data_IF_416965395572
#
_entry.id   IF_416965395572
#
_cell.length_a   1.000
_cell.length_b   1.000
_cell.length_c   1.000
_cell.angle_alpha   90.00
_cell.angle_beta   90.00
_cell.angle_gamma   90.00
#
_symmetry.space_group_name_H-M   'P 1'
#
loop_
_entity.id
_entity.type
_entity.pdbx_description
1 polymer ?
#
# COMPACT_ATOMS: atom_id res chain seq x y z
N UNK A 1 5.28 -0.88 -15.87
CA UNK A 1 4.81 -0.37 -17.04
C UNK A 1 4.67 -1.37 -18.49
N UNK A 2 3.64 -1.18 -19.60
CA UNK A 2 3.56 -1.86 -20.76
C UNK A 2 4.40 -1.10 -21.13
N UNK A 3 5.36 -1.96 -22.61
CA UNK A 3 6.13 -1.18 -23.46
C UNK A 3 5.43 -0.85 -24.44
N UNK A 4 4.03 -0.73 -24.42
CA UNK A 4 2.96 0.08 -26.05
C UNK A 4 2.83 1.25 -25.10
N UNK A 5 2.83 1.51 -24.09
CA UNK A 5 2.63 2.69 -23.13
C UNK A 5 4.18 3.60 -23.22
N UNK A 6 4.87 2.95 -22.84
CA UNK A 6 6.33 3.50 -23.25
C UNK A 6 6.50 4.25 -24.12
N UNK A 7 6.16 3.25 -25.81
CA UNK A 7 5.62 3.93 -26.47
C UNK A 7 5.25 4.95 -27.36
N UNK A 8 3.74 5.04 -26.63
CA UNK A 8 3.25 6.11 -27.25
C UNK A 8 3.29 7.75 -26.18
N UNK A 9 4.49 7.57 -24.85
CA UNK A 9 4.65 8.85 -24.39
C UNK A 9 6.34 9.16 -25.11
N UNK A 10 7.03 8.29 -26.18
CA UNK A 10 8.37 9.03 -26.19
C UNK A 10 9.28 7.90 -25.69
N UNK A 11 9.09 7.16 -24.49
CA UNK A 11 10.18 6.55 -23.61
C UNK A 11 10.51 5.70 -24.21
N UNK A 12 11.79 4.73 -23.45
CA UNK A 12 12.58 4.08 -24.01
C UNK A 12 12.33 2.68 -23.55
N UNK A 13 11.33 1.74 -24.15
CA UNK A 13 11.12 0.48 -23.27
C UNK A 13 11.73 -0.40 -22.84
N UNK A 14 12.68 -0.36 -23.81
CA UNK A 14 14.30 -1.21 -22.85
C UNK A 14 14.97 -0.64 -20.89
N UNK A 15 14.52 0.44 -21.05
CA UNK A 15 14.90 1.28 -19.81
C UNK A 15 13.72 1.23 -18.85
N UNK A 16 13.72 0.54 -17.61
CA UNK A 16 12.82 0.53 -16.43
C UNK A 16 12.27 1.69 -16.10
N UNK A 17 11.20 2.07 -16.30
CA UNK A 17 11.26 3.51 -16.07
C UNK A 17 10.42 3.72 -14.34
N UNK A 18 10.64 2.77 -13.58
CA UNK A 18 10.63 3.00 -12.13
C UNK A 18 11.22 4.42 -11.62
N UNK A 19 12.27 5.21 -12.27
CA UNK A 19 12.59 6.35 -11.65
C UNK A 19 13.70 7.34 -12.51
N UNK A 20 12.84 7.06 -14.14
CA UNK A 20 13.08 8.46 -15.00
C UNK A 20 11.90 9.15 -14.60
N UNK A 21 12.11 10.70 -15.08
CA UNK A 21 11.71 11.58 -14.50
C UNK A 21 11.79 11.64 -15.95
N UNK A 22 10.22 11.94 -16.91
CA UNK A 22 11.23 12.23 -18.75
C UNK A 22 10.46 13.62 -19.03
N UNK A 23 9.81 14.53 -18.38
CA UNK A 23 9.32 16.06 -18.32
C UNK A 23 10.05 17.10 -17.36
N UNK A 24 10.94 16.12 -16.56
CA UNK A 24 11.48 17.04 -15.17
C UNK A 24 10.64 17.89 -14.58
N UNK A 25 9.44 16.83 -14.27
CA UNK A 25 8.64 17.98 -13.17
C UNK A 25 8.49 16.92 -11.75
N UNK A 26 9.27 16.15 -11.65
CA UNK A 26 9.50 15.75 -10.51
C UNK A 26 8.77 14.61 -10.04
N UNK A 27 7.64 13.65 -10.78
CA UNK A 27 7.08 12.66 -10.87
C UNK A 27 7.62 11.84 -11.69
N UNK A 28 8.48 10.49 -10.94
CA UNK A 28 8.52 9.47 -12.08
C UNK A 28 7.36 9.07 -12.63
N UNK A 29 7.93 8.55 -14.25
CA UNK A 29 7.20 7.76 -15.39
C UNK A 29 6.33 6.57 -14.81
N UNK A 30 7.05 6.09 -14.20
CA UNK A 30 6.12 4.93 -13.28
C UNK A 30 5.11 5.66 -12.05
N UNK A 31 5.60 6.42 -11.48
CA UNK A 31 4.43 7.30 -10.26
C UNK A 31 2.91 7.35 -11.76
N UNK A 32 3.41 8.66 -12.64
CA UNK A 32 2.37 8.50 -13.23
C UNK A 32 1.65 8.08 -14.46
N UNK A 33 2.29 7.35 -14.41
CA UNK A 33 1.36 6.07 -15.37
C UNK A 33 0.30 5.45 -14.56
N UNK A 34 0.71 5.04 -12.75
CA UNK A 34 -0.01 4.54 -12.33
C UNK A 34 -1.03 5.18 -11.03
N UNK A 35 -0.74 6.47 -11.50
CA UNK A 35 -1.74 7.71 -10.92
C UNK A 35 -2.63 8.65 -12.22
N UNK A 36 -2.30 8.06 -12.92
CA UNK A 36 -2.91 8.24 -14.76
C UNK A 36 -2.63 9.86 -15.58
N UNK A 37 -1.65 10.18 -14.82
CA UNK A 37 -1.01 11.37 -15.83
C UNK A 37 -0.25 10.97 -16.78
N UNK A 38 0.95 11.70 -18.30
CA UNK A 38 2.10 11.58 -18.86
C UNK A 38 3.03 12.26 -18.66
N UNK A 39 3.93 11.19 -18.50
CA UNK A 39 5.25 11.33 -18.44
C UNK A 39 6.33 12.15 -19.88
N UNK A 40 5.19 12.63 -20.51
CA UNK A 40 5.83 13.35 -21.37
C UNK A 40 5.31 15.22 -21.52
N UNK A 41 4.90 15.41 -20.13
CA UNK A 41 3.77 16.75 -20.01
C UNK A 41 3.94 17.49 -18.98
N UNK A 42 5.28 18.36 -18.74
CA UNK A 42 5.20 18.61 -17.12
C UNK A 42 3.91 19.68 -16.41
N UNK A 43 3.07 19.83 -16.96
CA UNK A 43 2.05 19.94 -16.47
C UNK A 43 1.01 19.01 -16.46
N UNK A 44 0.95 18.00 -16.36
CA UNK A 44 0.26 16.51 -16.02
C UNK A 44 0.61 16.31 -15.11
N UNK A 45 0.52 17.02 -13.73
CA UNK A 45 1.36 16.44 -12.79
C UNK A 45 -0.05 15.40 -11.82
N UNK A 46 0.01 14.69 -11.09
CA UNK A 46 -0.81 13.97 -10.14
C UNK A 46 -1.16 14.36 -9.51
N UNK A 47 -2.30 14.24 -9.02
CA UNK A 47 -3.37 14.69 -8.31
C UNK A 47 -3.38 14.19 -6.87
N UNK A 48 -3.51 15.02 -5.73
CA UNK A 48 -3.57 14.79 -4.61
C UNK A 48 -4.81 13.65 -4.18
N UNK A 49 -4.97 12.70 -3.23
CA UNK A 49 -5.95 12.03 -2.80
C UNK A 49 -7.01 13.13 -2.04
N UNK A 50 -6.18 13.99 -1.02
CA UNK A 50 -7.12 14.56 0.23
C UNK A 50 -7.22 13.29 1.27
N UNK A 51 -8.62 13.77 2.05
CA UNK A 51 -9.10 12.93 3.19
C UNK A 51 -9.74 11.67 2.42
N UNK A 52 -9.05 10.59 3.11
CA UNK A 52 -9.26 9.47 2.08
C UNK A 52 -10.32 8.74 3.09
N UNK A 53 -11.19 6.93 3.36
CA UNK A 53 -11.34 6.64 3.90
C UNK A 53 -11.63 5.54 2.90
N UNK A 54 -10.55 4.21 3.40
CA UNK A 54 -11.39 2.75 2.60
C UNK A 54 -11.62 1.83 3.70
N UNK A 55 -13.25 1.46 3.73
CA UNK A 55 -13.63 0.13 4.60
C UNK A 55 -14.16 -1.28 3.22
N UNK A 56 -13.65 -1.18 2.38
CA UNK A 56 -13.49 -2.58 1.18
C UNK A 56 -15.02 -2.76 1.26
N UNK A 57 -15.90 -2.06 1.21
CA UNK A 57 -17.73 -2.32 1.64
C UNK A 57 -17.60 -2.38 0.18
N UNK A 58 -16.71 -1.67 -0.91
CA UNK A 58 -17.74 -1.42 -2.16
C UNK A 58 -16.71 -2.22 -3.51
N UNK A 59 -16.11 -3.05 -2.86
CA UNK A 59 -14.76 -3.93 -2.72
C UNK A 59 -13.44 -3.28 -3.64
N UNK A 60 -12.45 -4.13 -4.06
CA UNK A 60 -11.29 -3.35 -4.93
C UNK A 60 -11.28 -3.06 -5.90
N UNK A 61 -11.03 -1.60 -6.32
CA UNK A 61 -10.98 -0.74 -7.11
C UNK A 61 -9.65 -0.69 -7.86
N UNK A 62 -9.50 -0.25 -9.53
CA UNK A 62 -8.15 -0.50 -9.94
C UNK A 62 -7.07 0.51 -9.29
N UNK A 63 -6.75 0.66 -8.30
CA UNK A 63 -6.22 1.63 -7.54
C UNK A 63 -4.75 0.81 -6.35
N UNK A 64 -5.33 -0.45 -6.56
CA UNK A 64 -4.86 -1.61 -5.67
C UNK A 64 -4.42 -2.45 -6.71
N UNK A 65 -3.28 -3.09 -6.74
CA UNK A 65 -2.03 -3.97 -7.85
C UNK A 65 -1.45 -5.04 -7.33
N UNK A 66 -1.05 -5.61 -8.11
CA UNK A 66 0.38 -6.45 -8.01
C UNK A 66 0.92 -6.37 -8.82
N UNK A 67 2.49 -5.60 -7.65
CA UNK A 67 3.49 -5.22 -8.59
C UNK A 67 4.00 -6.05 -9.67
N UNK A 68 4.32 -6.46 -9.14
CA UNK A 68 5.07 -7.58 -10.27
C UNK A 68 3.82 -8.54 -11.24
N UNK A 69 2.89 -7.81 -11.69
CA UNK A 69 1.72 -7.82 -12.90
C UNK A 69 1.06 -9.27 -12.67
N UNK A 70 1.03 -10.10 -11.41
CA UNK A 70 0.50 -11.59 -11.47
C UNK A 70 -1.18 -11.05 -10.79
N UNK A 71 -1.67 -12.25 -11.11
CA UNK A 71 -2.97 -12.54 -10.78
C UNK A 71 -3.19 -11.70 -8.94
N UNK A 72 -4.36 -11.27 -8.95
CA UNK A 72 -4.50 -10.51 -7.96
C UNK A 72 -4.85 -11.29 -6.25
N UNK A 73 -3.70 -12.02 -5.75
CA UNK A 73 -3.73 -12.93 -4.61
C UNK A 73 -4.63 -12.00 -3.48
N UNK A 74 -4.86 -10.93 -3.38
CA UNK A 74 -5.87 -10.48 -2.46
C UNK A 74 -6.88 -10.66 -2.85
N UNK A 75 -8.44 -10.42 -1.71
CA UNK A 75 -9.73 -10.46 -2.12
C UNK A 75 -10.21 -10.04 -0.69
N UNK A 76 -11.72 -9.41 -1.15
CA UNK A 76 -12.52 -8.97 -0.21
C UNK A 76 -13.37 -10.11 0.19
N UNK A 77 -13.21 -10.55 1.98
CA UNK A 77 -13.55 -11.57 2.84
C UNK A 77 -14.81 -10.48 3.74
N UNK A 78 -15.41 -11.28 4.11
CA UNK A 78 -16.95 -11.00 4.93
C UNK A 78 -16.87 -11.88 6.53
N UNK A 79 -15.82 -12.41 6.50
CA UNK A 79 -15.28 -13.32 7.62
C UNK A 79 -15.08 -12.32 9.08
N UNK A 80 -14.30 -11.46 8.53
CA UNK A 80 -13.85 -10.47 9.70
C UNK A 80 -13.69 -9.20 9.41
N UNK A 81 -14.41 -8.50 10.04
CA UNK A 81 -14.03 -6.31 9.66
C UNK A 81 -14.15 -6.14 11.41
N UNK A 82 -13.82 -4.51 10.93
CA UNK A 82 -14.17 -3.72 12.21
C UNK A 82 -14.83 -2.74 11.72
N UNK A 83 -15.08 -2.27 10.29
CA UNK A 83 -15.87 -1.45 9.66
C UNK A 83 -17.10 -2.35 8.74
N UNK A 84 -18.26 -1.87 8.88
CA UNK A 84 -19.37 -2.69 7.83
C UNK A 84 -19.13 -4.13 8.22
N UNK A 85 -18.65 -5.05 7.11
CA UNK A 85 -19.14 -6.28 6.57
C UNK A 85 -17.57 -7.02 6.23
N UNK A 86 -17.04 -6.23 5.32
CA UNK A 86 -15.75 -6.69 4.24
C UNK A 86 -14.81 -6.05 4.97
N UNK A 87 -13.52 -6.75 4.57
CA UNK A 87 -12.35 -6.60 5.03
C UNK A 87 -11.19 -7.08 3.62
N UNK A 88 -10.26 -6.53 3.38
CA UNK A 88 -9.31 -7.14 2.65
C UNK A 88 -8.59 -8.23 3.45
N UNK A 89 -8.15 -9.38 2.37
CA UNK A 89 -7.11 -10.38 2.90
C UNK A 89 -6.27 -11.12 1.91
N UNK A 90 -5.35 -11.51 2.28
CA UNK A 90 -4.70 -12.32 1.10
C UNK A 90 -5.40 -13.87 1.09
N UNK A 91 -5.50 -14.43 -0.14
CA UNK A 91 -5.63 -15.82 -0.34
C UNK A 91 -4.66 -16.33 0.11
N UNK A 92 -4.86 -17.88 -0.09
CA UNK A 92 -4.53 -18.96 0.82
C UNK A 92 -3.78 -19.09 -1.12
N UNK A 93 -2.31 -18.80 -1.05
CA UNK A 93 -1.53 -19.70 -2.10
C UNK A 93 -0.43 -20.73 -1.46
N UNK A 94 -0.42 -21.94 -1.33
CA UNK A 94 0.85 -22.65 -1.06
C UNK A 94 1.75 -22.67 -2.28
N UNK A 95 1.85 -22.32 -3.63
CA UNK A 95 2.59 -21.86 -4.52
C UNK A 95 3.41 -21.08 -4.24
N UNK A 96 2.59 -20.20 -3.98
CA UNK A 96 3.19 -18.19 -4.16
C UNK A 96 3.95 -18.04 -2.21
N UNK A 97 5.03 -18.13 -2.22
CA UNK A 97 5.47 -18.01 -0.50
C UNK A 97 5.18 -16.60 -0.40
N UNK A 98 5.27 -15.19 -1.46
CA UNK A 98 5.11 -13.72 -1.07
C UNK A 98 4.08 -13.35 -1.55
N UNK A 99 3.36 -12.93 -1.18
CA UNK A 99 2.13 -12.01 -1.43
C UNK A 99 2.01 -10.49 -1.37
N UNK A 100 1.76 -9.86 -2.76
CA UNK A 100 2.09 -8.26 -2.31
C UNK A 100 0.83 -7.66 -2.89
N UNK A 101 0.64 -6.44 -2.51
CA UNK A 101 -0.94 -5.33 -2.70
C UNK A 101 -0.18 -4.15 -2.75
N UNK A 102 -0.49 -3.31 -3.49
CA UNK A 102 0.05 -1.98 -3.81
C UNK A 102 -0.87 -1.21 -4.00
N UNK A 103 -1.16 0.25 -3.26
CA UNK A 103 -1.68 1.25 -3.86
C UNK A 103 -0.59 2.27 -4.11
N UNK A 104 -0.60 3.02 -5.22
CA UNK A 104 0.40 4.44 -4.89
C UNK A 104 -0.86 5.81 -5.26
N UNK A 105 -0.40 6.85 -4.14
CA UNK A 105 -0.78 7.98 -4.21
C UNK A 105 -0.13 9.21 -3.80
N UNK A 106 -0.59 10.32 -4.40
CA UNK A 106 -0.04 11.54 -4.31
C UNK A 106 -0.86 12.53 -3.00
N UNK A 107 -0.16 12.85 -2.21
CA UNK A 107 -0.29 13.03 -0.38
C UNK A 107 -0.29 14.07 -0.75
N UNK A 108 -0.72 15.41 0.11
CA UNK A 108 -0.14 16.36 1.03
C UNK A 108 0.30 15.96 2.26
N UNK A 109 0.58 16.70 3.56
CA UNK A 109 0.84 16.34 4.37
C UNK A 109 -0.16 15.59 5.23
N UNK A 110 0.12 14.25 5.69
CA UNK A 110 -1.07 13.90 6.18
C UNK A 110 -0.75 13.06 7.26
N UNK A 111 -1.97 12.78 7.89
CA UNK A 111 -1.57 11.33 8.38
C UNK A 111 -2.23 9.92 8.26
N UNK A 112 -1.72 8.81 8.39
CA UNK A 112 -2.81 7.77 8.12
C UNK A 112 -2.82 6.42 9.39
N UNK A 113 -3.53 5.92 9.37
CA UNK A 113 -3.90 5.05 10.49
C UNK A 113 -4.84 3.61 9.45
N UNK A 114 -5.04 2.69 10.13
CA UNK A 114 -6.05 1.62 9.53
C UNK A 114 -5.54 0.40 10.50
N UNK A 115 -6.96 -0.49 10.41
CA UNK A 115 -6.96 -1.40 11.57
C UNK A 115 -6.59 -2.68 11.06
N UNK A 116 -5.49 -3.52 11.78
CA UNK A 116 -5.15 -4.59 10.90
C UNK A 116 -5.22 -6.00 11.91
N UNK A 117 -5.54 -6.81 11.26
CA UNK A 117 -5.40 -8.68 12.10
C UNK A 117 -4.26 -9.50 11.34
N UNK A 118 -3.51 -10.06 12.05
CA UNK A 118 -2.61 -11.39 11.66
C UNK A 118 -3.44 -12.41 12.27
N UNK A 119 -3.86 -13.20 11.43
CA UNK A 119 -4.23 -14.78 11.63
C UNK A 119 -3.27 -15.97 10.98
N UNK A 120 -2.42 -15.63 12.08
CA UNK A 120 -0.91 -16.64 11.37
C UNK A 120 -0.58 -17.36 13.07
N UNK A 121 -0.92 -18.64 13.19
CA UNK A 121 -0.11 -19.66 14.21
C UNK A 121 1.05 -19.57 13.94
N UNK A 122 1.81 -19.60 13.01
CA UNK A 122 3.25 -20.28 12.54
C UNK A 122 4.07 -18.85 12.73
N UNK A 123 3.81 -17.37 12.76
CA UNK A 123 4.58 -16.46 12.65
C UNK A 123 5.51 -16.08 11.45
N UNK A 124 5.61 -16.76 10.14
CA UNK A 124 5.92 -16.74 8.81
C UNK A 124 4.93 -15.56 8.39
N UNK A 125 3.80 -14.92 8.80
CA UNK A 125 3.22 -13.81 8.20
C UNK A 125 4.16 -12.63 8.53
N UNK A 126 4.46 -11.68 7.71
CA UNK A 126 4.73 -10.45 8.57
C UNK A 126 4.38 -9.56 7.88
N UNK A 127 3.97 -8.31 8.17
CA UNK A 127 2.68 -7.16 7.51
C UNK A 127 3.92 -6.31 7.36
N UNK A 128 4.31 -5.37 6.15
CA UNK A 128 4.84 -4.18 6.10
C UNK A 128 4.64 -3.01 5.48
N UNK A 129 4.20 -2.05 6.03
CA UNK A 129 4.32 -0.58 4.92
C UNK A 129 5.07 -0.44 4.86
N UNK A 130 4.98 0.53 4.01
CA UNK A 130 6.05 1.23 3.04
C UNK A 130 5.72 2.63 2.68
N UNK A 131 6.50 3.76 2.87
CA UNK A 131 6.84 4.82 2.20
C UNK A 131 7.89 4.94 1.88
N UNK A 132 8.34 5.36 0.19
CA UNK A 132 9.68 5.80 -0.33
C UNK A 132 11.23 5.21 -0.17
N UNK A 133 11.27 5.19 0.83
CA UNK A 133 12.51 5.20 1.61
C UNK A 133 12.46 4.41 3.26
N UNK A 134 11.13 4.57 4.05
CA UNK A 134 11.47 3.39 5.20
C UNK A 134 10.73 2.55 5.22
N UNK A 135 11.32 1.40 6.45
CA UNK A 135 10.48 0.10 6.68
C UNK A 135 9.26 1.30 7.99
N UNK A 136 7.83 0.79 7.66
CA UNK A 136 7.10 1.51 8.90
C UNK A 136 6.99 0.38 9.89
N UNK A 137 6.43 -0.76 9.74
CA UNK A 137 5.83 -1.79 10.47
C UNK A 137 6.33 -2.86 10.29
N UNK A 138 6.59 -4.22 11.38
CA UNK A 138 6.87 -4.98 11.24
C UNK A 138 6.06 -5.75 12.10
N UNK A 139 5.03 -6.49 12.47
CA UNK A 139 4.39 -7.53 13.41
C UNK A 139 4.97 -8.94 13.03
N UNK A 140 5.50 -9.85 14.07
CA UNK A 140 5.55 -11.17 14.12
C UNK A 140 4.34 -11.84 15.12
N UNK A 141 3.89 -12.79 14.75
CA UNK A 141 3.12 -13.13 15.11
C UNK A 141 1.72 -12.79 15.59
N UNK A 142 0.18 -13.25 14.82
CA UNK A 142 -0.68 -13.18 15.66
C UNK A 142 -1.41 -14.84 16.10
N UNK A 143 -1.66 -14.83 17.71
CA UNK A 143 -2.90 -16.39 17.76
C UNK A 143 -3.79 -16.00 16.59
N UNK A 144 -4.50 -17.02 16.33
CA UNK A 144 -5.93 -17.92 16.00
C UNK A 144 -7.05 -16.43 17.20
N UNK A 145 -7.60 -15.98 16.34
CA UNK A 145 -8.77 -14.85 17.67
C UNK A 145 -7.82 -13.53 18.05
N UNK A 146 -6.47 -13.84 17.63
CA UNK A 146 -5.92 -12.06 17.88
C UNK A 146 -7.16 -11.05 17.37
N UNK A 147 -7.02 -9.95 18.99
CA UNK A 147 -8.60 -8.78 18.34
C UNK A 147 -7.38 -8.01 17.12
N UNK A 148 -8.38 -7.23 16.79
CA UNK A 148 -8.21 -6.35 15.47
C UNK A 148 -7.20 -5.12 16.51
N UNK A 149 -5.91 -4.49 15.60
CA UNK A 149 -5.47 -3.72 16.29
C UNK A 149 -5.70 -2.73 15.58
N UNK A 150 -6.15 -1.28 15.96
CA UNK A 150 -5.81 -0.07 15.07
C UNK A 150 -4.33 0.26 15.25
N UNK A 151 -3.97 0.57 14.07
CA UNK A 151 -2.74 1.66 14.31
C UNK A 151 -3.19 3.07 13.94
N UNK A 152 -3.33 3.64 14.57
CA UNK A 152 -2.78 5.19 14.09
C UNK A 152 -1.73 5.38 14.02
N UNK A 153 -1.58 6.01 13.16
CA UNK A 153 -0.15 6.80 12.29
C UNK A 153 0.81 5.32 11.93
N UNK A 154 1.15 4.73 11.15
CA UNK A 154 1.30 3.44 10.65
C UNK A 154 2.32 4.54 9.87
N UNK A 155 3.30 5.11 10.42
CA UNK A 155 4.52 5.74 9.52
C UNK A 155 5.88 6.31 11.05
N UNK A 156 6.63 5.36 11.19
CA UNK A 156 8.15 5.61 11.40
C UNK A 156 8.79 5.00 12.66
N UNK A 157 10.12 3.88 12.25
CA UNK A 157 10.57 2.96 12.96
C UNK A 157 11.67 3.20 14.08
N UNK A 158 11.14 2.56 15.14
CA UNK A 158 12.21 2.62 15.87
C UNK A 158 12.62 0.71 16.77
N UNK A 159 12.81 0.26 16.47
CA UNK A 159 13.18 -1.14 16.34
C UNK A 159 14.08 -1.91 17.55
N UNK A 160 13.60 -1.43 19.20
CA UNK A 160 13.67 -2.43 20.23
C UNK A 160 12.58 -2.53 21.01
N UNK A 161 12.03 -3.73 21.30
CA UNK A 161 11.61 -3.94 21.85
C UNK A 161 10.19 -3.44 22.72
N UNK A 162 9.13 -3.15 22.15
CA UNK A 162 7.65 -2.86 23.03
C UNK A 162 7.63 -2.11 23.74
N UNK A 163 7.77 -0.85 23.62
CA UNK A 163 6.78 0.06 23.71
C UNK A 163 6.57 1.19 22.84
N UNK A 164 5.54 1.64 21.96
CA UNK A 164 5.73 2.52 21.05
C UNK A 164 5.03 3.71 20.95
N UNK A 165 5.31 4.74 21.26
CA UNK A 165 4.62 5.96 20.95
C UNK A 165 4.70 6.45 19.68
N UNK A 166 4.53 7.03 18.62
CA UNK A 166 4.99 8.20 17.65
C UNK A 166 3.40 8.54 16.64
N UNK A 167 3.25 9.66 16.23
CA UNK A 167 2.32 10.15 15.03
C UNK A 167 3.01 10.18 13.71
N UNK A 168 3.29 10.11 13.02
CA UNK A 168 3.84 10.39 12.12
C UNK A 168 3.06 10.96 10.77
N UNK A 169 3.84 12.09 10.35
CA UNK A 169 3.38 12.54 9.65
C UNK A 169 3.81 12.40 7.94
N UNK A 170 2.76 11.74 7.15
CA UNK A 170 3.07 11.46 5.36
C UNK A 170 3.58 12.87 5.29
N UNK A 171 5.03 13.23 4.63
CA UNK A 171 5.24 14.10 3.72
C UNK A 171 4.65 14.46 2.45
N UNK A 172 4.72 15.85 1.96
CA UNK A 172 4.35 16.02 0.57
C UNK A 172 4.91 15.27 -0.84
N UNK A 173 3.53 14.38 -1.14
CA UNK A 173 4.47 13.94 -2.39
C UNK A 173 3.90 12.55 -2.66
N UNK A 174 4.56 11.71 -3.69
CA UNK A 174 4.13 10.13 -4.08
C UNK A 174 4.39 9.12 -2.96
N UNK A 175 3.12 8.64 -2.73
CA UNK A 175 3.34 7.44 -1.63
C UNK A 175 3.16 5.87 -2.17
N UNK A 176 4.03 4.99 -1.90
CA UNK A 176 3.51 3.79 -2.13
C UNK A 176 3.39 3.10 -1.07
N UNK A 177 1.59 2.96 -0.98
CA UNK A 177 1.60 2.02 -0.03
C UNK A 177 1.65 0.19 -0.65
N UNK A 178 2.58 -0.50 0.86
CA UNK A 178 2.67 -1.89 -0.27
C UNK A 178 2.42 -2.68 1.30
N UNK A 179 1.47 -3.94 0.98
CA UNK A 179 1.35 -4.26 1.82
C UNK A 179 1.73 -5.87 1.18
N UNK A 180 2.81 -6.58 1.80
CA UNK A 180 3.59 -7.93 2.05
C UNK A 180 2.76 -8.75 2.87
N UNK A 181 3.10 -10.40 2.47
CA UNK A 181 2.41 -11.29 3.82
C UNK A 181 3.90 -12.77 3.30
N UNK A 182 4.05 -13.31 3.99
CA UNK A 182 5.16 -14.30 3.60
C UNK A 182 3.98 -16.22 4.08
N UNK A 183 3.42 -16.15 3.19
CA UNK A 183 2.67 -17.21 3.85
C UNK A 183 3.12 -18.54 3.43
N UNK A 184 3.58 -19.14 4.42
CA UNK A 184 3.87 -20.72 4.22
C UNK A 184 3.12 -21.49 4.21
N UNK A 185 1.53 -21.41 4.38
CA UNK A 185 0.42 -22.17 3.67
C UNK A 185 -0.42 -21.73 4.49
N UNK A 186 -0.67 -21.22 5.36
CA UNK A 186 -1.87 -20.63 6.26
C UNK A 186 -2.21 -19.44 7.09
N UNK A 187 -1.20 -18.22 6.77
CA UNK A 187 -1.43 -17.01 7.33
C UNK A 187 -1.88 -15.99 6.68
N UNK A 188 -3.29 -15.49 7.52
CA UNK A 188 -4.11 -14.52 6.89
C UNK A 188 -3.60 -13.16 7.61
N UNK A 189 -3.81 -12.10 6.39
CA UNK A 189 -3.61 -10.79 7.25
C UNK A 189 -4.81 -10.18 6.82
N UNK A 190 -5.58 -9.40 7.35
CA UNK A 190 -6.74 -8.77 7.34
C UNK A 190 -6.36 -7.24 7.60
N UNK A 191 -7.20 -6.54 7.05
CA UNK A 191 -6.81 -5.16 7.01
C UNK A 191 -8.62 -4.53 6.58
N UNK A 192 -8.80 -3.70 7.29
CA UNK A 192 -9.76 -2.86 7.12
C UNK A 192 -10.07 -1.14 7.83
N UNK A 193 -10.52 -0.39 7.32
CA UNK A 193 -10.88 0.98 7.81
C UNK A 193 -9.39 1.86 7.98
N UNK A 194 -9.06 2.18 6.51
CA UNK A 194 -7.70 2.26 6.37
C UNK A 194 -8.11 4.26 6.09
N UNK A 195 -7.61 4.95 6.41
CA UNK A 195 -8.42 6.32 6.60
C UNK A 195 -7.10 7.37 6.29
N UNK A 196 -6.72 8.15 5.52
CA UNK A 196 -6.03 9.44 5.39
C UNK A 196 -6.39 10.59 5.74
N UNK A 197 -6.11 11.35 6.47
CA UNK A 197 -6.42 12.79 7.07
C UNK A 197 -5.85 13.27 6.58
N UNK A 198 -5.58 14.51 5.63
CA UNK A 198 -4.66 15.88 4.93
C UNK A 198 -4.77 16.26 6.75
N UNK A 199 -3.63 16.63 6.79
CA UNK A 199 -2.92 17.88 7.95
C UNK A 199 -3.09 19.06 7.46
N UNK A 200 -4.55 19.81 8.07
CA UNK A 200 -4.39 21.25 7.43
C UNK A 200 -3.26 22.06 7.65
N UNK A 201 -2.87 22.68 6.59
CA UNK A 201 -1.57 23.27 6.70
C UNK A 201 -1.83 24.87 7.42
N UNK A 202 -0.79 25.40 7.96
CA UNK A 202 -0.84 26.67 8.53
C UNK A 202 -1.54 27.39 8.03
#
# INVERSE_FOLDING_TARGET
MPDSYELTHGLDPRVAANGEDSDDDGYSDYHEFRLGTLPDDDASVPGYLGDHAESFESGLDSSWFDPDGGPMEWEIVSTDSTDGVNSLSNKTNPDNRFQWIHRIVNLRPSVSSLDVRLDDVNCSAYFVIYDTTDNIYTNRCGDPGAPWETRPDAINPDLSGYPFIGAGLLEEGVHEFMIRVDTSTTGHVFMDNWIIDEVAGP
#
